data_IF_288852915937
#
_entry.id   IF_288852915937
#
_cell.length_a   1.000
_cell.length_b   1.000
_cell.length_c   1.000
_cell.angle_alpha   90.00
_cell.angle_beta   90.00
_cell.angle_gamma   90.00
#
_symmetry.space_group_name_H-M   'P 1'
#
loop_
_entity.id
_entity.type
_entity.pdbx_description
1 polymer ?
#
# COMPACT_ATOMS: atom_id res chain seq x y z
N UNK A 1 6.78 7.03 -15.57
CA UNK A 1 5.24 7.31 -16.03
C UNK A 1 4.10 7.31 -15.02
N UNK A 2 4.17 6.10 -13.87
CA UNK A 2 3.41 5.64 -13.34
C UNK A 2 2.86 6.09 -12.12
N UNK A 3 3.22 7.67 -11.58
CA UNK A 3 2.78 8.63 -10.65
C UNK A 3 1.51 9.00 -10.98
N UNK A 4 1.09 8.78 -12.56
CA UNK A 4 0.17 9.69 -13.05
C UNK A 4 -1.76 9.02 -12.99
N UNK A 5 -1.72 7.79 -12.72
CA UNK A 5 -2.78 6.93 -12.48
C UNK A 5 -3.50 7.84 -10.66
N UNK A 6 -1.98 7.38 -9.98
CA UNK A 6 -2.60 7.80 -8.15
C UNK A 6 -3.38 9.70 -7.95
N UNK A 7 -2.39 10.20 -9.07
CA UNK A 7 -3.07 11.93 -8.76
C UNK A 7 -4.17 12.41 -9.55
N UNK A 8 -5.06 11.16 -9.89
CA UNK A 8 -6.30 11.80 -10.35
C UNK A 8 -7.12 10.53 -9.78
N UNK A 9 -7.08 10.17 -8.77
CA UNK A 9 -8.03 9.11 -7.87
C UNK A 9 -9.02 10.20 -7.49
N UNK A 10 -9.81 10.08 -7.70
CA UNK A 10 -11.41 11.19 -6.48
C UNK A 10 -11.22 10.92 -5.32
N UNK A 11 -11.21 9.90 -5.06
CA UNK A 11 -10.47 9.91 -3.30
C UNK A 11 -9.25 9.60 -3.07
N UNK A 12 -8.27 9.67 -1.66
CA UNK A 12 -7.26 9.62 -1.20
C UNK A 12 -7.59 9.96 0.52
N UNK A 13 -6.67 8.49 0.89
CA UNK A 13 -6.33 8.75 2.50
C UNK A 13 -5.26 9.59 2.76
N UNK A 14 -4.93 10.03 3.83
CA UNK A 14 -3.40 9.93 4.10
C UNK A 14 -2.96 10.61 5.46
N UNK A 15 -2.30 10.45 6.47
CA UNK A 15 -1.87 10.54 7.33
C UNK A 15 -0.63 11.57 7.86
N UNK A 16 -0.51 12.19 9.26
CA UNK A 16 -0.09 13.10 9.00
C UNK A 16 0.52 12.53 10.90
N UNK A 17 1.47 13.01 11.31
CA UNK A 17 2.13 12.59 12.86
C UNK A 17 2.54 14.45 13.55
N UNK A 18 1.51 14.26 14.55
CA UNK A 18 1.68 15.78 14.91
C UNK A 18 1.92 15.78 16.59
N UNK A 19 2.31 16.17 17.30
CA UNK A 19 2.64 15.98 18.68
C UNK A 19 1.74 14.94 19.79
N UNK A 20 2.39 14.08 18.98
CA UNK A 20 2.24 12.41 19.53
C UNK A 20 0.74 12.16 19.08
N UNK A 21 0.24 12.31 18.33
CA UNK A 21 -0.87 12.32 17.43
C UNK A 21 -0.73 11.91 16.07
N UNK A 22 -1.88 10.81 15.59
CA UNK A 22 -1.89 10.59 14.39
C UNK A 22 -3.33 11.11 13.71
N UNK A 23 -2.97 11.94 12.91
CA UNK A 23 -4.50 12.96 12.16
C UNK A 23 -3.91 12.59 10.77
N UNK A 24 -6.10 11.57 10.37
CA UNK A 24 -5.73 10.83 9.06
C UNK A 24 -7.17 11.95 8.55
N UNK A 25 -6.94 11.81 7.25
CA UNK A 25 -7.70 12.93 6.38
C UNK A 25 -8.04 11.80 5.37
N UNK A 26 -9.58 12.38 4.96
CA UNK A 26 -10.28 11.78 4.01
C UNK A 26 -10.25 12.46 2.99
N UNK A 27 -9.91 12.72 1.57
CA UNK A 27 -10.17 13.98 0.43
C UNK A 27 -11.08 12.88 -0.64
N UNK A 28 -11.97 14.40 -0.83
CA UNK A 28 -13.03 13.65 -1.74
C UNK A 28 -13.02 14.62 -2.71
N UNK A 29 -12.32 14.42 -3.72
CA UNK A 29 -12.21 15.21 -5.27
C UNK A 29 -13.43 15.10 -5.83
N UNK A 30 -14.11 13.74 -5.82
CA UNK A 30 -15.78 14.22 -6.23
C UNK A 30 -17.06 14.61 -6.19
N UNK A 31 -17.90 14.74 -7.04
CA UNK A 31 -18.90 15.70 -7.31
C UNK A 31 -19.94 15.41 -6.28
N UNK A 32 -19.87 14.26 -5.20
CA UNK A 32 -20.88 13.84 -4.90
C UNK A 32 -20.25 13.52 -3.37
N UNK A 33 -21.17 13.61 -2.38
CA UNK A 33 -21.25 13.18 -0.79
C UNK A 33 -20.51 11.65 -1.01
N UNK A 34 -19.63 11.13 -0.55
CA UNK A 34 -19.34 9.63 -0.16
C UNK A 34 -19.15 9.59 1.40
N UNK A 35 -20.17 8.38 1.75
CA UNK A 35 -20.02 7.41 2.68
C UNK A 35 -18.51 7.19 2.80
N UNK A 36 -17.86 6.74 3.79
CA UNK A 36 -16.81 6.15 4.09
C UNK A 36 -16.89 5.47 5.67
N UNK A 37 -16.01 4.59 5.94
CA UNK A 37 -15.65 3.92 7.18
C UNK A 37 -14.22 3.68 7.00
N UNK A 38 -13.21 4.28 7.95
CA UNK A 38 -12.00 4.17 8.20
C UNK A 38 -11.71 3.13 9.26
N UNK A 39 -10.45 2.00 9.37
CA UNK A 39 -10.00 1.39 9.87
C UNK A 39 -8.46 2.01 9.83
N UNK A 40 -8.01 2.36 11.19
CA UNK A 40 -6.75 3.00 11.93
C UNK A 40 -6.04 1.91 12.38
N UNK A 41 -4.98 1.10 12.37
CA UNK A 41 -4.39 0.01 12.81
C UNK A 41 -2.88 0.21 13.28
N UNK A 42 -2.65 0.27 15.00
CA UNK A 42 -1.40 -0.11 14.88
C UNK A 42 -0.99 -1.38 14.89
N UNK A 43 0.30 -1.51 13.69
CA UNK A 43 0.82 -3.08 13.70
C UNK A 43 2.05 -3.16 14.25
N UNK A 44 2.77 -4.16 14.69
CA UNK A 44 4.18 -4.83 14.83
C UNK A 44 4.89 -4.61 13.18
N UNK A 45 5.95 -4.77 13.14
CA UNK A 45 6.61 -4.88 11.78
C UNK A 45 6.33 -6.51 11.27
N UNK A 46 5.90 -7.60 12.41
CA UNK A 46 5.40 -9.05 11.51
C UNK A 46 4.36 -8.75 11.08
N UNK A 47 2.82 -7.61 10.81
CA UNK A 47 2.03 -7.47 10.36
C UNK A 47 1.37 -7.67 11.18
N UNK A 48 1.24 -8.08 12.57
CA UNK A 48 -0.15 -8.35 13.42
C UNK A 48 -0.58 -6.92 13.81
N UNK A 49 -1.67 -6.99 14.13
CA UNK A 49 -2.37 -5.81 14.89
C UNK A 49 -2.37 -5.68 16.37
N UNK A 50 -2.09 -4.62 16.69
CA UNK A 50 -1.61 -4.70 18.54
C UNK A 50 -2.95 -3.64 18.47
N UNK A 51 -3.61 -2.63 17.80
CA UNK A 51 -4.54 -1.69 18.15
C UNK A 51 -5.03 -1.54 17.07
N UNK A 52 -7.24 -1.01 17.29
CA UNK A 52 -7.37 -1.18 16.42
C UNK A 52 -8.08 0.33 16.23
N UNK A 53 -8.55 1.47 15.64
CA UNK A 53 -9.62 2.51 15.58
C UNK A 53 -10.65 2.35 14.72
N UNK A 54 -11.89 2.84 14.81
CA UNK A 54 -12.89 2.16 13.85
C UNK A 54 -13.79 3.72 13.67
N UNK A 55 -13.91 4.73 12.69
CA UNK A 55 -14.61 5.36 12.71
C UNK A 55 -15.38 5.38 11.33
N UNK A 56 -17.07 6.01 11.25
CA UNK A 56 -17.58 6.17 10.01
C UNK A 56 -17.92 7.41 9.36
N UNK A 57 -18.43 7.89 8.19
CA UNK A 57 -18.74 9.28 8.18
C UNK A 57 -19.25 9.73 6.57
N UNK A 58 -19.37 10.48 6.60
CA UNK A 58 -19.45 11.47 5.09
C UNK A 58 -18.49 12.59 4.47
N UNK A 59 -17.70 12.28 3.92
CA UNK A 59 -17.39 13.68 3.11
C UNK A 59 -18.03 14.01 1.99
N UNK A 60 -18.46 15.25 2.46
CA UNK A 60 -18.76 16.64 1.20
C UNK A 60 -17.96 16.30 -0.39
N UNK A 61 -18.38 16.46 -1.32
CA UNK A 61 -18.01 16.88 -2.72
C UNK A 61 -16.73 17.77 -2.47
N UNK A 62 -15.51 17.63 -3.20
CA UNK A 62 -14.74 18.91 -3.44
C UNK A 62 -14.63 19.27 -2.02
N UNK A 63 -13.78 18.15 -0.92
CA UNK A 63 -13.04 18.06 0.85
C UNK A 63 -12.58 17.73 0.80
N UNK A 64 -11.65 17.98 1.75
CA UNK A 64 -10.59 16.95 2.53
C UNK A 64 -11.19 17.02 4.22
N UNK A 65 -11.36 16.49 4.57
CA UNK A 65 -11.47 15.89 6.49
C UNK A 65 -11.16 15.03 7.00
N UNK A 66 -10.50 15.64 8.26
CA UNK A 66 -10.07 14.84 9.10
C UNK A 66 -10.96 13.97 9.97
N UNK A 67 -10.84 12.58 9.30
CA UNK A 67 -11.84 11.61 9.61
C UNK A 67 -11.47 10.83 11.71
N UNK A 68 -10.04 10.98 11.75
CA UNK A 68 -10.03 10.60 12.79
C UNK A 68 -8.55 11.76 13.89
N UNK A 69 -8.48 11.31 15.16
CA UNK A 69 -7.31 11.79 15.89
C UNK A 69 -6.74 10.45 17.02
N UNK A 70 -5.80 10.36 16.53
CA UNK A 70 -5.32 8.98 17.48
C UNK A 70 -4.02 9.31 18.21
N UNK A 71 -4.18 9.42 19.57
CA UNK A 71 -2.87 9.57 20.75
C UNK A 71 -2.26 8.45 20.25
N UNK A 72 -1.21 8.86 19.87
CA UNK A 72 0.26 7.92 20.34
C UNK A 72 1.10 7.49 21.03
N UNK A 73 1.11 8.46 22.20
CA UNK A 73 2.01 8.40 23.23
C UNK A 73 2.39 7.16 23.51
N UNK A 74 1.50 6.03 23.83
CA UNK A 74 1.92 4.73 24.78
C UNK A 74 2.50 3.55 23.68
N UNK A 75 3.05 4.58 22.28
CA UNK A 75 3.70 3.38 21.34
C UNK A 75 5.34 4.42 21.27
N UNK A 76 5.77 5.28 21.94
CA UNK A 76 6.94 6.10 21.48
C UNK A 76 7.99 5.40 21.93
N UNK A 77 7.64 4.58 22.93
CA UNK A 77 8.86 3.49 24.12
C UNK A 77 8.98 1.56 22.25
N UNK A 78 7.73 2.24 21.45
CA UNK A 78 8.24 1.20 20.25
C UNK A 78 8.13 1.66 19.18
N UNK A 79 8.06 2.93 18.64
CA UNK A 79 8.27 3.54 17.66
C UNK A 79 8.88 2.79 16.58
N UNK A 80 9.85 2.07 16.93
CA UNK A 80 11.05 1.66 15.78
C UNK A 80 10.80 -0.21 15.18
N UNK A 81 9.61 -0.30 16.13
CA UNK A 81 9.05 -1.80 15.51
C UNK A 81 7.30 -1.83 15.42
N UNK A 82 6.92 -1.08 15.55
CA UNK A 82 5.60 -0.55 15.06
C UNK A 82 5.67 0.06 13.80
N UNK A 83 4.06 0.31 13.20
CA UNK A 83 3.84 1.56 12.09
C UNK A 83 1.87 1.77 11.97
N UNK A 84 1.97 2.24 11.40
CA UNK A 84 0.31 2.89 11.20
C UNK A 84 -0.16 2.33 10.00
N UNK A 85 -1.42 1.79 9.99
CA UNK A 85 -1.68 1.81 8.50
C UNK A 85 -3.55 2.06 8.35
N UNK A 86 -3.87 3.45 7.83
CA UNK A 86 -4.92 3.41 7.78
C UNK A 86 -5.89 3.49 6.50
N UNK A 87 -6.85 2.50 6.56
CA UNK A 87 -7.81 1.77 5.51
C UNK A 87 -9.28 2.60 5.23
N UNK A 88 -9.38 2.93 4.10
CA UNK A 88 -10.51 3.76 4.05
C UNK A 88 -11.36 2.57 2.70
N UNK A 89 -12.64 2.42 3.74
CA UNK A 89 -13.67 1.91 2.46
C UNK A 89 -14.91 2.44 1.86
N UNK A 90 -14.97 2.95 0.81
CA UNK A 90 -16.14 4.02 0.43
C UNK A 90 -17.25 2.58 0.11
N UNK A 91 -18.49 3.86 -0.04
CA UNK A 91 -19.70 3.02 -0.45
C UNK A 91 -19.63 2.61 -1.97
N UNK A 92 -19.06 3.37 -2.82
CA UNK A 92 -18.38 2.25 -4.10
C UNK A 92 -17.44 1.42 -4.11
N UNK A 93 -16.94 0.80 -2.81
CA UNK A 93 -16.22 -0.27 -3.22
C UNK A 93 -15.00 -0.19 -3.25
N UNK A 94 -14.49 1.14 -3.25
CA UNK A 94 -13.07 1.54 -3.20
C UNK A 94 -12.33 1.36 -2.10
N UNK A 95 -11.36 0.97 -1.83
CA UNK A 95 -10.31 0.42 -0.89
C UNK A 95 -9.31 1.84 -0.87
N UNK A 96 -8.82 2.36 -0.10
CA UNK A 96 -7.62 3.62 0.31
C UNK A 96 -7.11 2.68 1.04
N UNK A 97 -5.35 2.74 0.71
CA UNK A 97 -4.53 2.78 1.81
C UNK A 97 -3.12 3.68 2.22
N UNK A 98 -3.23 3.96 3.19
CA UNK A 98 -2.03 5.02 3.78
C UNK A 98 -1.49 4.32 5.04
N UNK A 99 -0.08 4.12 4.99
CA UNK A 99 1.10 3.68 5.80
C UNK A 99 1.95 4.85 5.98
N UNK A 100 2.06 5.07 7.52
CA UNK A 100 2.52 5.84 8.30
C UNK A 100 3.71 5.24 9.51
N UNK A 101 4.70 5.69 9.95
CA UNK A 101 5.67 5.38 10.47
C UNK A 101 6.14 6.38 11.39
N UNK A 102 6.43 5.99 12.97
CA UNK A 102 6.68 6.70 14.44
C UNK A 102 8.20 7.51 13.94
N UNK A 103 8.98 6.47 13.07
CA UNK A 103 10.52 7.22 12.80
C UNK A 103 10.71 6.73 11.26
N UNK A 104 11.84 7.79 10.89
CA UNK A 104 12.27 7.62 9.38
C UNK A 104 12.20 6.05 9.35
N UNK A 105 11.95 5.46 8.28
CA UNK A 105 12.20 3.93 7.64
C UNK A 105 13.56 3.43 7.92
N UNK A 106 14.77 4.49 7.73
CA UNK A 106 16.07 3.95 8.41
C UNK A 106 16.00 3.61 9.56
N UNK A 107 15.06 4.15 10.89
CA UNK A 107 15.41 3.47 11.95
C UNK A 107 14.42 2.41 12.85
N UNK A 108 13.56 2.11 12.13
CA UNK A 108 12.44 1.04 11.69
C UNK A 108 13.45 -0.25 11.58
N UNK A 109 13.33 -0.89 12.81
CA UNK A 109 14.21 -2.70 13.03
C UNK A 109 13.71 -3.46 11.93
N UNK A 110 13.18 -3.50 10.30
CA UNK A 110 12.71 -4.01 9.26
C UNK A 110 13.78 -5.78 9.52
N UNK A 111 12.57 -6.31 9.17
CA UNK A 111 12.89 -7.57 8.73
C UNK A 111 13.30 -7.46 7.33
N UNK A 112 14.04 -8.65 7.14
CA UNK A 112 14.34 -9.08 6.21
C UNK A 112 13.01 -9.80 5.00
N UNK A 113 12.09 -9.30 4.33
CA UNK A 113 10.84 -9.63 4.37
C UNK A 113 11.01 -10.99 2.91
N UNK A 114 10.29 -12.22 3.09
CA UNK A 114 10.02 -13.14 2.25
C UNK A 114 8.72 -13.10 1.94
N UNK A 115 9.13 -12.50 0.28
CA UNK A 115 8.00 -11.73 -0.51
C UNK A 115 8.06 -13.18 -1.28
N UNK A 116 6.16 -13.59 -1.29
CA UNK A 116 5.93 -15.00 -2.44
C UNK A 116 5.06 -14.04 -3.63
N UNK A 117 5.41 -14.84 -4.52
CA UNK A 117 4.60 -14.76 -5.91
C UNK A 117 3.68 -15.74 -6.74
N UNK A 118 2.68 -15.78 -7.12
CA UNK A 118 1.87 -16.78 -7.88
C UNK A 118 1.52 -15.70 -9.19
N UNK A 119 1.68 -16.35 -10.20
CA UNK A 119 1.20 -15.19 -11.44
C UNK A 119 0.02 -16.34 -12.12
N UNK A 120 -1.10 -15.63 -12.90
CA UNK A 120 -2.03 -16.15 -13.45
C UNK A 120 -2.37 -15.50 -14.84
N UNK A 121 -2.49 -15.91 -16.08
CA UNK A 121 -2.91 -16.09 -17.25
C UNK A 121 -4.29 -15.58 -17.56
N UNK A 122 -5.27 -14.11 -17.80
CA UNK A 122 -6.03 -14.51 -18.30
C UNK A 122 -6.24 -13.84 -19.63
N UNK A 123 -7.57 -13.62 -20.54
CA UNK A 123 -7.59 -13.47 -22.14
C UNK A 123 -7.14 -11.98 -22.15
N UNK A 124 -7.00 -11.00 -21.33
CA UNK A 124 -6.89 -9.43 -21.37
C UNK A 124 -5.39 -9.49 -20.18
N UNK A 125 -5.17 -9.98 -19.52
CA UNK A 125 -4.09 -9.63 -18.59
C UNK A 125 -3.81 -11.01 -17.67
N UNK A 126 -2.07 -10.03 -17.60
CA UNK A 126 -1.33 -11.37 -16.07
C UNK A 126 -2.12 -10.83 -14.04
N UNK A 127 -2.17 -11.57 -13.83
CA UNK A 127 -2.51 -10.71 -12.31
C UNK A 127 -1.72 -11.73 -11.69
N UNK A 128 -0.70 -10.61 -11.02
CA UNK A 128 0.44 -11.25 -10.00
C UNK A 128 -0.32 -11.30 -8.22
N UNK A 129 -0.03 -12.10 -7.75
CA UNK A 129 -0.48 -12.36 -6.12
C UNK A 129 0.63 -12.40 -5.43
N UNK A 130 1.00 -11.37 -4.88
CA UNK A 130 2.24 -10.90 -4.17
C UNK A 130 1.98 -11.00 -2.77
N UNK A 131 2.67 -11.43 -1.89
CA UNK A 131 2.19 -11.48 -0.05
C UNK A 131 3.74 -11.40 0.33
N UNK A 132 3.79 -10.95 1.78
CA UNK A 132 5.30 -10.96 2.64
C UNK A 132 4.88 -11.84 4.07
N UNK A 133 5.87 -12.18 4.62
CA UNK A 133 5.83 -12.93 5.68
C UNK A 133 5.66 -11.95 6.83
N UNK A 134 6.67 -10.35 6.23
CA UNK A 134 6.52 -9.53 7.44
C UNK A 134 6.32 -8.20 6.74
N UNK A 135 6.31 -7.14 7.77
CA UNK A 135 6.29 -5.69 6.72
C UNK A 135 7.14 -5.61 5.76
N UNK A 136 6.71 -5.41 4.75
CA UNK A 136 8.02 -4.56 3.07
C UNK A 136 7.45 -3.16 2.42
N UNK A 137 8.18 -2.74 3.10
CA UNK A 137 7.60 -0.91 2.54
C UNK A 137 8.41 -0.74 1.18
N UNK A 138 7.52 -0.27 0.29
CA UNK A 138 8.17 0.30 -0.70
C UNK A 138 8.56 -0.98 -2.13
N UNK A 139 7.89 -1.30 -1.95
CA UNK A 139 7.70 -2.82 -2.78
C UNK A 139 7.92 -2.02 -4.05
N UNK A 140 8.43 -2.42 -5.19
CA UNK A 140 9.00 -1.85 -6.66
C UNK A 140 9.30 -3.30 -7.28
N UNK A 141 7.98 -3.46 -8.51
CA UNK A 141 8.17 -4.32 -9.25
C UNK A 141 8.72 -3.96 -10.72
N UNK A 142 9.57 -4.63 -11.35
CA UNK A 142 9.95 -3.96 -12.97
C UNK A 142 10.88 -5.59 -13.66
N UNK A 143 10.92 -5.29 -14.58
CA UNK A 143 11.73 -6.18 -15.71
C UNK A 143 12.50 -5.57 -15.79
N UNK A 144 13.69 -6.81 -16.04
CA UNK A 144 15.57 -5.82 -17.34
C UNK A 144 14.72 -5.78 -18.36
N UNK A 145 13.84 -6.38 -19.26
CA UNK A 145 13.42 -6.88 -20.32
C UNK A 145 12.25 -5.94 -21.15
N UNK A 146 11.57 -5.66 -20.18
CA UNK A 146 10.28 -5.81 -20.89
C UNK A 146 9.80 -4.18 -20.09
N UNK A 147 8.89 -2.99 -20.87
CA UNK A 147 8.37 -2.23 -20.01
C UNK A 147 6.98 -2.09 -20.16
N UNK A 148 6.06 -2.39 -18.43
CA UNK A 148 5.03 -2.64 -18.76
C UNK A 148 4.36 -1.66 -17.63
N UNK A 149 3.35 -1.34 -17.41
CA UNK A 149 2.15 -0.50 -16.53
C UNK A 149 1.40 -1.53 -15.70
N UNK A 150 1.86 -1.57 -14.18
CA UNK A 150 0.98 -2.32 -13.17
C UNK A 150 0.14 -1.40 -12.97
N UNK A 151 -1.11 -1.77 -12.40
CA UNK A 151 -2.24 -1.43 -11.62
C UNK A 151 -1.81 -0.92 -10.60
N UNK A 152 -0.81 -1.13 -9.43
CA UNK A 152 -0.05 -0.39 -8.29
C UNK A 152 1.22 -0.97 -8.81
N UNK A 153 2.48 0.14 -8.24
CA UNK A 153 3.58 0.29 -8.01
C UNK A 153 4.19 0.67 -6.87
N UNK A 154 5.53 0.71 -6.19
CA UNK A 154 5.61 1.26 -4.69
C UNK A 154 4.66 1.17 -3.87
N UNK A 155 4.43 0.31 -3.71
CA UNK A 155 3.73 -0.41 -2.49
C UNK A 155 3.73 -0.75 -0.87
N UNK A 156 3.09 -0.76 -0.38
CA UNK A 156 3.26 -1.37 1.05
C UNK A 156 2.84 -2.92 0.99
N UNK A 157 3.03 -4.11 1.25
CA UNK A 157 2.68 -4.66 2.10
C UNK A 157 2.40 -5.18 3.33
N UNK A 158 1.72 -4.64 4.25
CA UNK A 158 1.40 -4.17 5.59
C UNK A 158 1.33 -5.46 6.64
N UNK A 159 0.92 -6.56 5.84
CA UNK A 159 0.29 -8.13 6.55
C UNK A 159 0.52 -8.99 5.20
N UNK A 160 0.01 -10.50 5.96
CA UNK A 160 0.54 -11.89 5.00
C UNK A 160 -1.11 -11.68 4.28
N UNK A 161 -1.75 -11.03 4.22
CA UNK A 161 -2.75 -10.82 3.12
C UNK A 161 -1.73 -10.74 1.77
N UNK A 162 -3.29 -11.96 0.53
CA UNK A 162 -2.23 -11.71 -1.04
C UNK A 162 -3.26 -10.29 -1.41
N UNK A 163 -2.33 -9.77 -1.90
CA UNK A 163 -2.60 -8.16 -2.54
C UNK A 163 -2.27 -8.64 -4.27
N UNK A 164 -3.60 -8.58 -5.33
CA UNK A 164 -3.44 -8.48 -6.47
C UNK A 164 -3.04 -7.31 -7.32
N UNK A 165 -1.85 -7.63 -8.17
CA UNK A 165 -1.28 -6.58 -9.05
C UNK A 165 -1.78 -7.33 -10.62
N UNK A 166 -2.33 -5.89 -11.52
CA UNK A 166 -2.80 -6.29 -12.60
C UNK A 166 -1.82 -6.08 -13.47
N UNK A 167 -1.51 -6.82 -14.72
CA UNK A 167 -0.94 -5.92 -16.09
C UNK A 167 -1.50 -6.39 -17.09
N UNK A 168 -2.11 -5.05 -17.33
CA UNK A 168 -3.35 -6.15 -18.82
C UNK A 168 -2.21 -6.10 -20.01
N UNK A 169 -2.78 -7.04 -20.63
CA UNK A 169 -1.74 -7.00 -21.97
C UNK A 169 -1.60 -5.78 -22.80
N UNK A 170 -2.71 -4.92 -23.12
CA UNK A 170 -2.40 -3.49 -23.82
C UNK A 170 -1.30 -2.85 -23.51
N UNK A 171 -1.26 -2.98 -21.95
CA UNK A 171 -0.65 -2.09 -21.20
C UNK A 171 1.43 -2.89 -21.24
N UNK A 172 1.55 -3.36 -21.91
CA UNK A 172 3.21 -4.08 -22.59
C UNK A 172 3.27 -3.36 -23.19
N UNK A 173 4.23 -2.32 -23.11
CA UNK A 173 4.42 -1.27 -23.92
C UNK A 173 5.63 -2.10 -25.09
N UNK A 174 6.48 -2.64 -24.10
CA UNK A 174 7.62 -3.46 -25.09
C UNK A 174 7.56 -4.93 -24.56
N UNK A 175 8.54 -6.04 -24.66
CA UNK A 175 8.55 -7.20 -24.50
C UNK A 175 7.03 -7.72 -24.65
N UNK A 176 7.72 -9.35 -24.14
CA UNK A 176 6.26 -10.21 -24.64
C UNK A 176 6.84 -11.42 -23.31
N UNK A 177 5.61 -11.73 -23.26
CA UNK A 177 5.54 -13.21 -22.21
C UNK A 177 4.82 -14.22 -22.59
N UNK A 178 5.71 -15.38 -22.74
CA UNK A 178 4.81 -16.69 -23.44
C UNK A 178 3.51 -17.39 -22.54
N UNK A 179 4.28 -16.79 -20.92
CA UNK A 179 2.78 -17.25 -20.15
C UNK A 179 3.08 -16.70 -18.93
N UNK A 180 2.00 -16.71 -18.26
CA UNK A 180 2.42 -16.13 -16.45
C UNK A 180 3.37 -16.82 -15.81
N UNK A 181 3.95 -18.24 -15.81
CA UNK A 181 5.35 -18.52 -15.17
C UNK A 181 6.42 -17.62 -15.75
N UNK A 182 6.24 -17.06 -17.24
CA UNK A 182 7.49 -17.08 -17.72
C UNK A 182 7.05 -15.38 -17.19
N UNK A 183 6.32 -14.82 -17.17
CA UNK A 183 5.83 -13.18 -16.66
C UNK A 183 6.55 -13.20 -15.17
N UNK A 184 6.18 -14.55 -14.35
CA UNK A 184 6.33 -14.30 -13.14
C UNK A 184 8.25 -14.26 -12.86
N UNK A 185 8.60 -15.71 -13.70
CA UNK A 185 10.15 -15.53 -13.93
C UNK A 185 10.83 -14.64 -14.49
N UNK A 186 10.36 -13.51 -14.74
CA UNK A 186 11.23 -12.49 -14.82
C UNK A 186 10.97 -11.10 -13.85
N UNK A 187 10.18 -11.52 -13.68
CA UNK A 187 9.65 -10.57 -12.42
C UNK A 187 10.64 -10.06 -11.45
N UNK A 188 11.31 -8.78 -11.36
CA UNK A 188 11.92 -7.88 -10.32
C UNK A 188 11.07 -7.74 -9.20
N UNK A 189 11.86 -8.08 -8.27
CA UNK A 189 10.96 -7.83 -6.87
C UNK A 189 11.84 -6.71 -5.94
N UNK A 190 12.03 -5.68 -5.57
CA UNK A 190 12.31 -4.74 -4.40
C UNK A 190 11.58 -4.33 -3.36
N UNK A 191 12.34 -4.28 -2.73
CA UNK A 191 11.65 -3.71 -1.51
C UNK A 191 12.70 -3.02 -0.38
N UNK A 192 12.32 -2.18 0.54
CA UNK A 192 13.61 -1.44 1.51
C UNK A 192 14.08 -1.92 2.02
N UNK A 193 13.76 -3.28 2.67
CA UNK A 193 14.12 -4.03 3.81
C UNK A 193 15.43 -4.44 3.15
N UNK A 194 15.38 -5.39 1.66
CA UNK A 194 16.04 -5.99 0.85
C UNK A 194 17.17 -5.43 0.01
N UNK A 195 17.37 -4.09 0.29
CA UNK A 195 18.34 -3.31 -0.28
C UNK A 195 19.11 -2.60 0.92
N UNK A 196 19.08 -3.14 2.19
CA UNK A 196 19.75 -2.86 2.94
C UNK A 196 21.17 -4.13 3.11
N UNK A 197 20.78 -5.15 2.86
CA UNK A 197 21.85 -6.52 2.62
C UNK A 197 22.60 -6.23 1.69
N UNK A 198 22.90 -4.96 0.72
CA UNK A 198 24.09 -5.04 -0.20
C UNK A 198 25.18 -4.71 0.40
N UNK A 199 25.37 -4.02 1.61
CA UNK A 199 26.38 -3.31 2.02
C UNK A 199 27.37 -4.36 2.69
#
# INVERSE_FOLDING_TARGET
MQFSQKFYAPHAVSMTLEDHRCHVYFSNESFETTEYSLTLSIRDLSGNVLETYETKGNSPAFSAIETAVVDICSWEDQKDDVFLEAVIHTKDQKVLKDVETLVPYKYLNLKNPVISTEAEETNDAFILHISSDCFAPFVALDFDDADVIFSDNFFHLTDKTVQDIIVKKEDILQGHFENAEDFRKRLQILSLGTSYDRS
#
